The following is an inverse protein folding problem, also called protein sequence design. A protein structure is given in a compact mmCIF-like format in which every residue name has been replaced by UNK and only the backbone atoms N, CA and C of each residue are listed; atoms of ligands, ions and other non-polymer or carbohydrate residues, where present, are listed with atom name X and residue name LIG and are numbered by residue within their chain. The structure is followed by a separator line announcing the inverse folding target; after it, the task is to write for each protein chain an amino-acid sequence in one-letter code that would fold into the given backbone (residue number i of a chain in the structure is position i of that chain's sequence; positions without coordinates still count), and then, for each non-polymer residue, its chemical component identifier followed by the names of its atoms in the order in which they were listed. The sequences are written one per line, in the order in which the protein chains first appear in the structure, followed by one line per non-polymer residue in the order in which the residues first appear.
data_IF_868544706992
#
_entry.id   IF_868544706992
#
_cell.length_a   1.000
_cell.length_b   1.000
_cell.length_c   1.000
_cell.angle_alpha   90.00
_cell.angle_beta   90.00
_cell.angle_gamma   90.00
#
_symmetry.space_group_name_H-M   'P 1'
#
loop_
_entity.id
_entity.type
_entity.pdbx_description
1 polymer ?
#
# COMPACT_ATOMS: atom_id res chain seq x y z
N UNK A 1 -14.96 -6.26 -6.41
CA UNK A 1 -16.25 -6.11 -5.27
C UNK A 1 -15.53 -4.94 -3.66
N UNK A 2 -14.63 -5.45 -3.09
CA UNK A 2 -14.67 -5.13 -2.02
C UNK A 2 -13.90 -3.34 -2.29
N UNK A 3 -13.01 -3.27 -3.35
CA UNK A 3 -12.66 -1.70 -4.10
C UNK A 3 -13.66 -1.51 -4.29
N UNK A 4 -14.86 -1.79 -5.06
CA UNK A 4 -16.23 -0.83 -5.10
C UNK A 4 -16.75 -0.15 -3.98
N UNK A 5 -17.14 -1.25 -3.14
CA UNK A 5 -17.69 -0.65 -2.00
C UNK A 5 -17.00 0.57 -1.25
N UNK A 6 -15.46 0.26 -1.39
CA UNK A 6 -15.09 1.40 -0.60
C UNK A 6 -14.75 2.51 -1.51
N UNK A 7 -14.78 2.72 -2.63
CA UNK A 7 -14.55 3.60 -3.88
C UNK A 7 -15.99 4.33 -3.99
N UNK A 8 -16.98 3.84 -3.66
CA UNK A 8 -17.94 4.63 -3.60
C UNK A 8 -18.68 5.12 -2.18
N UNK A 9 -17.93 4.60 -1.16
CA UNK A 9 -17.87 5.22 0.15
C UNK A 9 -17.17 6.56 0.50
N UNK A 10 -15.72 6.01 -0.04
CA UNK A 10 -14.88 7.47 -0.33
C UNK A 10 -15.44 8.62 -0.96
N UNK A 11 -16.28 8.17 -2.42
CA UNK A 11 -17.15 9.24 -3.26
C UNK A 11 -18.13 9.93 -2.29
N UNK A 12 -18.76 9.11 -1.39
CA UNK A 12 -19.88 9.79 -1.00
C UNK A 12 -19.80 10.49 0.03
N UNK A 13 -18.72 10.41 0.89
CA UNK A 13 -18.20 10.85 1.97
C UNK A 13 -17.55 12.55 1.27
N UNK A 14 -16.88 12.38 0.06
CA UNK A 14 -16.40 13.95 -0.46
C UNK A 14 -17.78 14.54 -1.15
N UNK A 15 -18.69 13.83 -1.40
CA UNK A 15 -19.87 14.62 -2.37
C UNK A 15 -20.58 15.10 -0.78
N UNK A 16 -20.33 14.16 0.10
CA UNK A 16 -21.62 15.13 1.15
C UNK A 16 -21.10 15.71 1.87
N UNK A 17 -19.72 16.06 1.74
CA UNK A 17 -18.73 17.47 2.45
C UNK A 17 -18.61 18.56 1.41
N UNK A 18 -19.65 18.04 0.41
CA UNK A 18 -19.58 19.00 -0.94
C UNK A 18 -18.27 19.74 -1.78
N UNK A 19 -17.54 18.53 -1.41
CA UNK A 19 -15.69 19.05 -2.39
C UNK A 19 -15.79 17.70 -3.87
N UNK A 20 -14.77 18.17 -4.43
CA UNK A 20 -14.27 17.97 -5.43
C UNK A 20 -14.00 16.60 -5.49
N UNK A 21 -14.12 15.38 -5.52
CA UNK A 21 -13.69 14.05 -5.63
C UNK A 21 -12.20 13.85 -6.81
N UNK A 22 -12.39 14.59 -8.08
CA UNK A 22 -11.63 14.38 -8.94
C UNK A 22 -10.22 15.08 -8.99
N UNK A 23 -10.37 16.55 -7.62
CA UNK A 23 -9.17 17.47 -7.22
C UNK A 23 -8.44 16.10 -6.59
N UNK A 24 -7.08 16.13 -6.91
CA UNK A 24 -5.74 15.50 -6.29
C UNK A 24 -5.73 15.99 -5.03
N UNK A 25 -5.68 17.13 -4.82
CA UNK A 25 -5.53 17.62 -3.25
C UNK A 25 -6.99 17.60 -2.11
N UNK A 26 -7.72 17.55 -2.78
CA UNK A 26 -9.01 16.93 -1.84
C UNK A 26 -8.69 15.88 -0.74
N UNK A 27 -9.28 16.22 0.64
CA UNK A 27 -8.97 15.34 1.98
C UNK A 27 -10.07 14.62 2.08
N UNK A 28 -9.78 13.14 2.04
CA UNK A 28 -10.86 12.13 2.10
C UNK A 28 -11.19 12.25 3.36
N UNK A 29 -12.24 11.96 3.81
CA UNK A 29 -12.69 11.91 5.03
C UNK A 29 -12.95 10.66 5.37
N UNK A 30 -12.89 10.30 6.97
CA UNK A 30 -12.77 8.72 6.91
C UNK A 30 -14.56 8.28 6.71
N UNK A 31 -14.77 7.03 5.90
CA UNK A 31 -16.13 6.98 6.14
C UNK A 31 -17.08 6.50 7.85
N UNK A 32 -18.35 6.78 7.53
CA UNK A 32 -19.15 6.43 8.73
C UNK A 32 -19.48 5.05 8.74
N UNK A 33 -19.34 4.46 7.75
CA UNK A 33 -19.30 3.09 7.46
C UNK A 33 -18.81 2.11 7.84
N UNK A 34 -18.86 1.10 8.63
CA UNK A 34 -17.64 0.16 8.79
C UNK A 34 -17.80 -1.03 7.76
N UNK A 35 -16.36 -1.11 7.20
CA UNK A 35 -16.59 -2.15 6.18
C UNK A 35 -16.20 -3.62 6.84
N UNK A 36 -16.75 -4.70 6.95
CA UNK A 36 -16.72 -6.26 7.42
C UNK A 36 -16.45 -7.09 5.62
N UNK A 37 -15.26 -7.85 6.47
CA UNK A 37 -15.17 -9.04 4.79
C UNK A 37 -15.00 -10.04 5.16
N UNK A 38 -15.62 -10.79 4.72
CA UNK A 38 -15.63 -12.48 4.46
C UNK A 38 -15.11 -13.05 3.37
N UNK A 39 -13.65 -13.73 3.69
CA UNK A 39 -12.57 -14.05 2.53
C UNK A 39 -13.78 -15.04 1.60
N UNK A 40 -13.96 -15.22 -0.34
CA UNK A 40 -14.20 -15.58 -1.24
C UNK A 40 -13.65 -15.99 -2.34
N UNK A 41 -12.36 -15.57 -2.19
CA UNK A 41 -11.37 -15.72 -3.03
C UNK A 41 -10.24 -16.17 -3.22
N UNK A 42 -9.34 -16.01 -4.11
CA UNK A 42 -8.47 -16.75 -4.29
C UNK A 42 -6.76 -16.63 -3.50
N UNK A 43 -7.76 -15.30 -3.01
CA UNK A 43 -5.92 -14.46 -2.33
C UNK A 43 -6.53 -13.42 -0.67
N UNK A 44 -7.42 -12.95 -1.28
CA UNK A 44 -7.93 -12.51 0.40
C UNK A 44 -7.15 -11.97 0.88
N UNK A 45 -6.38 -11.16 0.11
CA UNK A 45 -5.02 -10.62 1.33
C UNK A 45 -5.62 -9.44 1.98
N UNK A 46 -6.19 -8.61 1.98
CA UNK A 46 -6.65 -7.85 2.66
C UNK A 46 -7.05 -8.35 4.23
N UNK A 47 -7.95 -9.34 3.98
CA UNK A 47 -8.57 -10.35 4.85
C UNK A 47 -7.18 -11.07 5.62
N UNK A 48 -6.83 -11.45 5.18
CA UNK A 48 -5.51 -12.10 5.57
C UNK A 48 -4.47 -11.23 6.89
N UNK A 49 -4.42 -9.91 5.82
CA UNK A 49 -3.50 -9.25 6.45
C UNK A 49 -4.10 -8.70 7.78
N UNK A 50 -5.33 -8.37 7.72
CA UNK A 50 -5.91 -7.69 8.69
C UNK A 50 -5.97 -8.90 9.79
N UNK A 51 -6.45 -10.07 9.76
CA UNK A 51 -7.29 -11.36 10.16
C UNK A 51 -5.84 -12.33 10.53
N UNK A 52 -4.77 -12.30 9.94
CA UNK A 52 -3.51 -12.85 9.80
C UNK A 52 -3.98 -14.70 9.31
N UNK A 53 -5.16 -14.15 9.25
CA UNK A 53 -5.74 -15.60 8.17
C UNK A 53 -7.15 -15.39 7.09
N UNK A 54 -7.30 -16.12 6.03
CA UNK A 54 -8.16 -16.26 5.15
C UNK A 54 -9.33 -17.11 5.97
N UNK A 55 -9.56 -17.69 6.84
CA UNK A 55 -10.01 -18.50 7.25
C UNK A 55 -11.90 -18.22 7.49
N UNK A 56 -12.52 -18.13 7.25
CA UNK A 56 -14.53 -17.53 7.09
C UNK A 56 -14.80 -17.38 8.59
N UNK A 57 -14.98 -18.05 9.11
CA UNK A 57 -15.47 -18.26 10.47
C UNK A 57 -14.48 -17.39 11.40
N UNK A 58 -13.41 -17.44 11.19
CA UNK A 58 -12.18 -16.37 12.27
C UNK A 58 -12.57 -14.97 11.76
N UNK A 59 -12.91 -14.63 10.47
CA UNK A 59 -13.59 -13.62 10.07
C UNK A 59 -14.82 -12.89 10.31
N UNK A 60 -15.98 -13.84 10.48
CA UNK A 60 -17.26 -13.80 10.94
C UNK A 60 -17.02 -13.58 12.32
N UNK A 61 -16.02 -13.77 13.01
CA UNK A 61 -16.31 -13.70 14.25
C UNK A 61 -15.84 -12.38 14.66
N UNK A 62 -14.89 -11.89 14.03
CA UNK A 62 -14.11 -10.73 14.13
C UNK A 62 -15.08 -9.33 14.34
N UNK A 63 -16.15 -9.95 12.65
CA UNK A 63 -17.05 -9.02 12.46
C UNK A 63 -18.25 -8.81 13.23
N UNK A 64 -18.59 -9.88 14.04
CA UNK A 64 -19.64 -10.14 15.56
C UNK A 64 -19.32 -9.59 16.39
N UNK A 65 -18.06 -9.72 16.54
CA UNK A 65 -17.52 -9.19 18.11
C UNK A 65 -17.52 -7.65 18.07
N UNK A 66 -17.13 -7.16 16.39
CA UNK A 66 -17.51 -5.47 15.90
C UNK A 66 -15.74 -4.93 16.76
N UNK A 67 -14.88 -5.65 16.22
CA UNK A 67 -13.57 -5.58 16.38
C UNK A 67 -13.11 -4.82 15.40
N UNK A 68 -11.96 -3.43 15.42
CA UNK A 68 -12.36 -2.14 14.78
C UNK A 68 -10.51 -2.03 14.51
N UNK A 69 -9.96 -2.01 13.35
CA UNK A 69 -9.03 -2.29 12.47
C UNK A 69 -9.04 -0.81 12.05
N UNK A 70 -8.80 0.90 12.06
CA UNK A 70 -7.95 1.42 11.06
C UNK A 70 -7.24 1.04 9.91
N UNK A 71 -7.31 1.30 8.97
CA UNK A 71 -7.01 1.13 7.41
C UNK A 71 -6.61 2.16 6.68
N UNK A 72 -5.50 2.20 6.32
CA UNK A 72 -5.22 3.21 5.30
C UNK A 72 -5.67 3.10 3.94
N UNK A 73 -5.99 4.18 3.09
CA UNK A 73 -6.37 4.54 1.74
C UNK A 73 -5.37 5.18 0.67
N UNK A 74 -4.49 4.64 0.08
CA UNK A 74 -3.99 5.38 -0.63
C UNK A 74 -5.02 5.84 -2.34
N UNK A 75 -5.24 7.00 -2.33
CA UNK A 75 -6.19 7.62 -3.16
C UNK A 75 -5.31 7.83 -4.47
N UNK A 76 -5.60 6.98 -5.31
CA UNK A 76 -5.28 7.14 -7.09
C UNK A 76 -6.14 8.39 -7.53
N UNK A 77 -5.09 8.98 -7.81
CA UNK A 77 -5.54 10.09 -9.17
C UNK A 77 -4.68 9.86 -10.56
N UNK A 78 -5.29 10.22 -11.81
CA UNK A 78 -5.09 10.48 -12.52
C UNK A 78 -5.23 11.68 -13.63
N UNK A 79 -4.58 12.37 -14.60
CA UNK A 79 -5.00 13.30 -15.46
C UNK A 79 -6.43 13.25 -15.75
N UNK A 80 -7.66 12.35 -15.89
CA UNK A 80 -8.90 12.24 -15.76
C UNK A 80 -9.19 12.64 -14.24
N UNK A 81 -9.23 12.42 -13.51
CA UNK A 81 -9.68 12.81 -11.96
C UNK A 81 -9.44 11.64 -10.88
N UNK A 82 -10.38 11.05 -9.92
CA UNK A 82 -10.28 9.94 -9.31
C UNK A 82 -10.52 8.79 -9.97
N UNK A 83 -9.43 7.31 -9.55
CA UNK A 83 -9.64 6.20 -10.58
C UNK A 83 -10.12 5.57 -9.57
N UNK A 84 -9.65 5.39 -8.11
CA UNK A 84 -9.85 4.13 -6.91
C UNK A 84 -8.77 4.56 -5.78
N UNK A 85 -9.36 4.56 -4.42
CA UNK A 85 -8.62 4.07 -3.44
C UNK A 85 -7.94 2.40 -3.44
N UNK A 86 -6.72 2.61 -2.96
CA UNK A 86 -5.71 1.46 -2.54
C UNK A 86 -5.63 0.77 -1.43
N UNK A 87 -5.98 -0.37 -0.82
CA UNK A 87 -6.09 -0.44 0.49
C UNK A 87 -4.82 -1.62 0.53
N UNK A 88 -3.99 -2.51 -0.63
CA UNK A 88 -3.52 -3.66 -0.13
C UNK A 88 -1.59 -3.42 -0.22
N UNK A 89 -1.75 -3.04 -2.39
CA UNK A 89 -0.80 -2.35 -3.13
C UNK A 89 -0.83 -1.66 -4.11
N UNK A 90 0.06 -0.79 -5.00
CA UNK A 90 0.06 -0.54 -6.13
C UNK A 90 1.11 -1.18 -6.60
N UNK A 91 1.32 -1.67 -8.19
CA UNK A 91 2.21 -2.13 -8.20
C UNK A 91 2.37 -2.16 -10.00
N UNK A 92 3.51 -1.73 -10.31
CA UNK A 92 4.13 -1.36 -11.63
C UNK A 92 5.35 -2.76 -11.79
N UNK A 93 5.18 -2.48 -13.36
CA UNK A 93 6.49 -3.45 -13.61
C UNK A 93 6.39 -5.29 -13.86
N UNK A 94 7.13 -5.89 -12.97
CA UNK A 94 6.95 -7.39 -13.06
C UNK A 94 6.15 -7.27 -12.26
N UNK A 95 5.64 -7.32 -11.04
CA UNK A 95 4.22 -7.68 -10.40
C UNK A 95 3.49 -6.95 -10.61
N UNK A 96 2.87 -5.76 -11.50
CA UNK A 96 1.86 -5.25 -11.79
C UNK A 96 1.50 -6.04 -13.12
N UNK A 97 2.56 -6.74 -14.11
CA UNK A 97 2.54 -7.35 -15.37
C UNK A 97 1.96 -8.77 -14.77
N UNK A 98 2.12 -9.42 -13.64
CA UNK A 98 1.83 -10.66 -13.55
C UNK A 98 0.45 -10.30 -12.83
N UNK A 99 -0.08 -9.38 -11.84
CA UNK A 99 -1.18 -9.24 -11.33
C UNK A 99 -2.36 -9.20 -12.81
N UNK A 100 -1.97 -8.40 -13.62
CA UNK A 100 -3.20 -7.70 -14.90
C UNK A 100 -2.85 -9.21 -15.56
N UNK A 101 -2.24 -10.24 -15.85
CA UNK A 101 -1.82 -10.53 -16.43
C UNK A 101 -2.67 -12.22 -15.91
N UNK A 102 -2.78 -12.27 -14.46
CA UNK A 102 -3.44 -13.68 -13.81
C UNK A 102 -4.68 -13.30 -13.77
N UNK A 103 -5.60 -11.90 -14.06
CA UNK A 103 -6.74 -11.93 -14.44
C UNK A 103 -7.51 -12.40 -15.43
N UNK A 104 -6.35 -12.84 -16.61
CA UNK A 104 -6.70 -13.55 -17.57
C UNK A 104 -7.33 -14.99 -17.44
N UNK A 105 -6.58 -15.30 -16.45
CA UNK A 105 -6.28 -17.03 -15.73
C UNK A 105 -7.32 -17.34 -14.65
N UNK A 106 -8.26 -16.47 -14.26
CA UNK A 106 -9.55 -16.75 -13.58
C UNK A 106 -10.02 -18.17 -13.02
N UNK A 107 -9.85 -18.84 -14.61
CA UNK A 107 -9.95 -20.08 -14.18
C UNK A 107 -9.44 -20.90 -13.97
N UNK A 108 -8.09 -20.79 -13.91
CA UNK A 108 -6.99 -21.62 -13.50
C UNK A 108 -7.21 -21.78 -11.66
N UNK A 109 -8.30 -20.80 -10.83
CA UNK A 109 -8.09 -20.73 -9.67
C UNK A 109 -6.95 -19.84 -9.21
N UNK A 110 -6.12 -20.45 -7.59
CA UNK A 110 -4.89 -20.12 -7.33
C UNK A 110 -3.93 -20.00 -7.84
N UNK A 111 -3.70 -21.32 -8.86
CA UNK A 111 -2.30 -21.37 -9.72
C UNK A 111 -2.23 -20.76 -10.88
N UNK A 112 -2.69 -19.30 -11.21
CA UNK A 112 -2.74 -18.24 -11.97
C UNK A 112 -1.72 -17.76 -11.64
N UNK A 113 -1.32 -17.13 -10.35
CA UNK A 113 -0.60 -16.85 -9.39
C UNK A 113 0.49 -16.94 -9.98
N UNK A 114 1.55 -18.26 -10.01
CA UNK A 114 2.64 -18.86 -10.40
C UNK A 114 2.77 -18.98 -11.99
N UNK A 115 2.01 -19.04 -12.44
CA UNK A 115 1.96 -18.94 -14.03
C UNK A 115 1.92 -17.74 -14.89
N UNK A 116 1.50 -16.84 -14.13
CA UNK A 116 1.29 -15.33 -14.33
C UNK A 116 2.92 -14.67 -14.37
N UNK A 117 3.82 -15.13 -13.11
CA UNK A 117 4.93 -15.20 -12.57
C UNK A 117 5.95 -15.39 -13.01
N UNK A 118 5.60 -16.55 -13.84
CA UNK A 118 7.10 -17.09 -14.39
C UNK A 118 6.88 -16.41 -15.86
N UNK A 119 5.38 -16.10 -16.77
CA UNK A 119 5.51 -15.57 -17.81
C UNK A 119 6.20 -14.15 -17.71
N UNK A 120 5.48 -13.63 -16.22
CA UNK A 120 6.23 -11.89 -16.05
C UNK A 120 8.36 -12.46 -16.05
N UNK A 121 8.50 -13.33 -15.26
CA UNK A 121 9.86 -13.36 -15.00
C UNK A 121 11.04 -13.69 -16.66
N UNK A 122 9.99 -14.65 -16.89
CA UNK A 122 10.58 -14.81 -18.49
C UNK A 122 10.76 -13.37 -19.64
N UNK A 123 9.80 -12.75 -19.68
CA UNK A 123 9.82 -11.13 -19.58
C UNK A 123 10.85 -10.48 -19.43
N UNK A 124 11.27 -10.39 -17.95
CA UNK A 124 12.08 -9.23 -17.62
C UNK A 124 11.64 -8.11 -18.17
N UNK A 125 10.70 -7.31 -18.41
CA UNK A 125 10.51 -6.14 -18.89
C UNK A 125 10.77 -5.23 -17.48
N UNK A 126 11.44 -4.10 -18.10
CA UNK A 126 11.85 -2.75 -17.67
C UNK A 126 11.08 -1.54 -17.88
N UNK A 127 10.57 -0.88 -16.60
CA UNK A 127 9.53 0.47 -16.56
C UNK A 127 10.70 1.51 -16.17
N UNK A 128 10.36 2.61 -17.08
CA UNK A 128 10.77 4.40 -16.53
C UNK A 128 9.65 4.57 -15.77
N UNK A 129 10.16 5.01 -14.91
CA UNK A 129 9.51 6.14 -13.81
C UNK A 129 9.80 6.68 -12.87
N UNK A 130 9.34 8.36 -12.63
CA UNK A 130 10.11 9.44 -12.01
C UNK A 130 8.82 9.43 -10.75
N UNK A 131 8.97 9.75 -9.42
CA UNK A 131 8.45 9.62 -8.34
C UNK A 131 8.88 10.40 -7.40
N UNK A 132 7.76 11.47 -7.33
CA UNK A 132 8.17 12.40 -6.01
C UNK A 132 7.87 11.62 -4.68
N UNK A 133 8.85 12.10 -3.72
CA UNK A 133 7.86 11.10 -2.51
C UNK A 133 8.08 12.07 -1.09
N UNK A 134 6.94 11.97 -0.15
CA UNK A 134 7.81 13.06 0.77
C UNK A 134 7.95 12.14 1.97
N UNK A 135 8.83 12.05 2.44
CA UNK A 135 9.56 10.95 3.19
C UNK A 135 8.43 11.51 4.86
N UNK A 136 8.16 10.60 5.45
CA UNK A 136 8.11 10.17 6.50
C UNK A 136 9.06 9.62 8.15
N UNK A 137 9.32 10.87 8.57
CA UNK A 137 10.82 10.17 9.77
C UNK A 137 10.34 9.08 10.13
N UNK A 138 9.27 8.43 10.47
CA UNK A 138 8.27 7.34 11.31
C UNK A 138 8.54 5.87 10.50
N UNK A 139 8.53 6.04 8.76
CA UNK A 139 8.83 4.50 8.12
C UNK A 139 9.38 4.62 7.06
N UNK A 140 10.70 3.77 6.74
CA UNK A 140 10.29 2.27 7.29
C UNK A 140 11.47 1.39 7.80
N UNK A 141 11.11 1.75 9.36
CA UNK A 141 12.42 1.79 9.72
C UNK A 141 11.52 0.42 11.10
N UNK A 142 10.27 0.66 10.63
CA UNK A 142 9.61 -0.70 12.17
C UNK A 142 10.16 -1.80 11.80
N UNK A 143 10.50 -2.46 12.83
CA UNK A 143 10.93 -3.42 13.32
C UNK A 143 10.00 -4.79 14.32
N UNK A 144 8.71 -3.96 14.00
CA UNK A 144 8.04 -4.86 14.66
C UNK A 144 6.59 -5.01 13.81
N UNK A 145 5.84 -5.70 13.64
CA UNK A 145 4.35 -6.07 12.97
C UNK A 145 3.67 -5.08 13.53
N UNK A 146 2.12 -4.50 12.58
CA UNK A 146 1.75 -3.87 12.71
C UNK A 146 0.31 -4.53 13.41
N UNK A 147 0.06 -4.79 14.93
CA UNK A 147 -1.41 -5.53 15.66
C UNK A 147 -2.47 -4.20 15.91
N UNK A 148 -3.71 -4.57 16.66
CA UNK A 148 -4.62 -4.33 17.15
C UNK A 148 -3.56 -3.61 18.41
N UNK A 149 -3.77 -2.14 18.87
CA UNK A 149 -3.13 -1.12 19.92
C UNK A 149 -2.19 -1.29 19.39
N UNK A 150 -1.41 -0.50 18.19
CA UNK A 150 -0.79 -0.53 18.20
C UNK A 150 0.20 1.00 18.04
N UNK A 151 1.06 1.31 18.80
CA UNK A 151 1.48 2.86 19.32
C UNK A 151 1.85 3.48 18.40
N UNK A 152 2.63 3.08 17.27
CA UNK A 152 2.81 3.71 16.33
C UNK A 152 1.64 4.49 15.13
N UNK A 153 0.39 3.47 15.10
CA UNK A 153 -0.64 3.59 14.62
C UNK A 153 -1.87 4.88 15.40
N UNK A 154 -1.96 4.79 16.73
CA UNK A 154 -2.31 5.31 17.96
C UNK A 154 -1.50 6.70 17.44
N UNK A 155 -0.36 7.10 17.62
CA UNK A 155 -0.08 8.16 17.56
C UNK A 155 -0.42 8.93 16.68
N UNK A 156 -0.27 8.18 15.33
CA UNK A 156 -0.54 9.18 14.25
C UNK A 156 -2.05 9.45 14.15
N UNK A 157 -2.99 8.66 14.40
CA UNK A 157 -4.28 8.52 14.82
C UNK A 157 -4.04 9.43 15.50
N UNK A 158 -3.46 10.43 16.87
CA UNK A 158 -3.82 11.51 17.92
C UNK A 158 -3.31 12.67 17.00
N UNK A 159 -1.71 12.71 16.48
CA UNK A 159 -1.45 12.93 15.30
C UNK A 159 -2.24 14.35 14.77
N UNK A 160 -2.85 13.40 13.75
CA UNK A 160 -4.06 13.47 12.71
C UNK A 160 -5.31 14.36 13.23
N UNK A 161 -5.97 14.46 14.83
CA UNK A 161 -6.64 15.15 15.63
C UNK A 161 -6.34 16.20 15.89
N UNK A 162 -4.61 16.43 16.48
CA UNK A 162 -4.02 17.89 17.04
C UNK A 162 -3.76 18.79 15.56
N UNK A 163 -3.99 18.21 14.06
CA UNK A 163 -3.76 18.68 12.92
C UNK A 163 -5.15 19.14 12.60
N UNK A 164 -6.17 18.85 13.18
CA UNK A 164 -7.66 19.28 12.51
C UNK A 164 -7.86 20.22 13.66
N UNK A 165 -7.49 20.37 15.12
CA UNK A 165 -8.02 21.70 15.46
C UNK A 165 -6.65 22.74 15.64
N UNK A 166 -5.75 22.37 14.80
CA UNK A 166 -5.10 23.89 14.64
C UNK A 166 -5.51 24.51 13.35
N UNK A 167 -5.88 25.82 13.54
CA UNK A 167 -6.06 26.87 12.16
C UNK A 167 -4.05 26.47 11.62
N UNK A 168 -4.38 26.94 10.76
CA UNK A 168 -3.26 26.77 9.37
C UNK A 168 -1.84 28.17 9.43
N UNK A 169 -1.93 28.85 10.72
CA UNK A 169 -1.06 29.64 11.43
C UNK A 169 0.23 29.39 12.63
N UNK A 170 1.07 28.97 11.89
CA UNK A 170 2.51 29.29 12.79
C UNK A 170 2.80 27.56 13.55
N UNK A 171 3.03 26.78 12.68
CA UNK A 171 4.38 26.13 12.56
C UNK A 171 5.47 25.78 12.06
N UNK A 172 5.90 26.48 12.06
CA UNK A 172 7.21 26.05 11.38
C UNK A 172 8.33 24.95 11.19
N UNK A 173 7.06 23.86 10.63
CA UNK A 173 8.11 22.38 11.13
C UNK A 173 8.76 22.76 9.05
N UNK A 174 9.38 22.74 8.98
CA UNK A 174 10.20 22.02 7.60
C UNK A 174 9.17 21.26 6.78
N UNK A 175 8.13 22.26 5.89
CA UNK A 175 7.81 20.72 5.22
C UNK A 175 9.22 19.87 4.15
N UNK A 176 8.76 18.54 4.79
CA UNK A 176 9.84 17.48 4.37
C UNK A 176 10.07 17.33 3.31
N UNK A 177 11.01 18.12 2.18
CA UNK A 177 11.62 17.97 0.71
C UNK A 177 11.18 16.81 0.31
N UNK A 178 10.15 16.97 -1.01
CA UNK A 178 10.31 15.71 -1.87
C UNK A 178 11.30 15.29 -2.43
N UNK A 179 11.59 13.95 -2.10
CA UNK A 179 12.75 13.29 -2.70
C UNK A 179 12.01 12.54 -4.24
N UNK A 180 13.19 12.97 -4.96
CA UNK A 180 12.72 12.69 -6.48
C UNK A 180 13.32 11.42 -7.15
N UNK A 181 13.31 10.53 -7.12
CA UNK A 181 13.25 9.11 -7.90
C UNK A 181 13.04 9.07 -9.53
N UNK A 182 13.79 8.87 -9.72
CA UNK A 182 14.04 8.63 -11.43
C UNK A 182 14.65 7.54 -11.88
N UNK A 183 14.77 6.73 -12.92
CA UNK A 183 15.15 5.77 -13.70
C UNK A 183 14.20 4.48 -14.12
N UNK A 184 15.23 3.69 -14.21
CA UNK A 184 14.50 2.43 -14.85
C UNK A 184 14.44 0.94 -14.21
N UNK A 185 12.90 0.35 -13.71
CA UNK A 185 13.10 -0.23 -12.33
C UNK A 185 12.20 -1.61 -13.44
N UNK A 186 12.90 -2.81 -12.75
CA UNK A 186 12.46 -4.19 -12.72
C UNK A 186 10.81 -4.12 -11.88
N UNK A 187 10.44 -3.44 -11.29
CA UNK A 187 9.32 -3.46 -10.47
C UNK A 187 9.51 -2.37 -9.29
N UNK A 188 8.40 -1.72 -9.02
CA UNK A 188 7.82 -0.73 -8.54
C UNK A 188 6.63 -0.88 -7.57
N UNK A 189 6.47 -1.26 -6.31
CA UNK A 189 5.14 -1.39 -5.73
C UNK A 189 5.18 -0.48 -4.24
N UNK A 190 3.82 0.30 -4.02
CA UNK A 190 3.64 1.07 -3.20
C UNK A 190 2.75 -0.05 -2.29
N UNK A 191 3.39 -0.60 -1.13
CA UNK A 191 2.46 -0.97 -0.33
C UNK A 191 1.94 -0.54 1.06
N UNK A 192 0.21 -0.30 1.04
CA UNK A 192 -0.41 0.32 1.61
C UNK A 192 -0.53 -0.24 3.44
N UNK A 193 -0.33 -1.55 3.28
CA UNK A 193 -0.45 -2.47 4.14
C UNK A 193 0.98 -3.90 3.66
N UNK A 194 1.01 -4.85 4.30
CA UNK A 194 1.93 -5.56 4.41
C UNK A 194 2.05 -6.07 3.22
N UNK A 195 0.36 -6.50 2.32
CA UNK A 195 0.30 -7.26 1.28
C UNK A 195 0.73 -8.75 1.81
N UNK A 196 0.33 -8.97 2.72
CA UNK A 196 0.78 -10.72 3.41
C UNK A 196 -1.16 -11.16 2.42
N UNK A 197 -0.51 -12.47 2.46
CA UNK A 197 -1.79 -13.49 1.82
C UNK A 197 -1.31 -14.94 2.84
N UNK A 198 -1.75 -16.38 1.98
CA UNK A 198 -2.04 -17.11 2.29
C UNK A 198 -0.46 -17.90 1.82
N UNK A 199 -0.18 -17.37 0.62
CA UNK A 199 0.90 -17.79 0.03
C UNK A 199 2.50 -17.13 0.18
N UNK A 200 2.38 -16.47 0.58
CA UNK A 200 3.15 -14.93 0.91
C UNK A 200 2.50 -14.18 2.14
N UNK A 201 3.38 -15.06 3.56
CA UNK A 201 2.56 -14.80 4.70
C UNK A 201 3.10 -13.33 5.41
N UNK A 202 4.11 -13.25 4.78
CA UNK A 202 5.09 -11.83 5.08
C UNK A 202 4.76 -10.77 4.21
N UNK A 203 3.91 -10.77 3.18
CA UNK A 203 3.97 -9.89 2.15
C UNK A 203 5.33 -9.47 1.63
N UNK A 204 4.85 -8.08 0.84
CA UNK A 204 5.87 -7.17 0.40
C UNK A 204 6.78 -6.50 0.86
N UNK A 205 5.47 -6.17 2.22
CA UNK A 205 6.46 -5.93 3.86
C UNK A 205 5.74 -6.15 4.63
N UNK A 206 6.73 -6.73 5.38
CA UNK A 206 6.46 -7.65 6.17
C UNK A 206 5.59 -6.24 8.10
N UNK A 207 6.51 -5.39 7.88
CA UNK A 207 6.88 -4.30 8.80
C UNK A 207 5.30 -3.21 8.67
N UNK A 208 4.76 -3.23 7.22
CA UNK A 208 4.02 -2.00 7.52
C UNK A 208 2.91 -1.54 8.32
N UNK A 209 2.29 -0.57 8.86
CA UNK A 209 1.33 -0.42 9.35
C UNK A 209 0.25 -0.38 8.71
N UNK A 210 -1.01 -0.68 9.29
CA UNK A 210 -2.19 -0.48 8.61
C UNK A 210 -2.84 0.72 8.64
N UNK A 211 -2.42 1.73 9.67
CA UNK A 211 -3.19 2.95 10.09
C UNK A 211 -1.87 4.55 10.33
N UNK A 212 -1.21 4.59 9.59
CA UNK A 212 -0.03 5.54 10.47
C UNK A 212 -0.44 6.50 9.10
N UNK A 213 -1.38 6.59 8.19
CA UNK A 213 -0.98 7.61 7.20
C UNK A 213 0.33 7.44 6.20
N UNK A 214 0.92 6.13 6.10
CA UNK A 214 2.31 6.51 5.49
C UNK A 214 2.11 4.49 4.69
N UNK A 215 2.85 4.83 3.19
CA UNK A 215 2.98 3.35 2.65
C UNK A 215 4.64 3.42 2.46
N UNK A 216 4.59 1.76 2.44
CA UNK A 216 6.44 1.53 1.70
C UNK A 216 6.49 1.73 0.15
N UNK A 217 7.37 2.50 -0.15
CA UNK A 217 7.90 2.47 -1.56
C UNK A 217 8.85 1.64 -2.05
N UNK A 218 8.51 0.81 -2.82
CA UNK A 218 10.26 -0.53 -3.14
C UNK A 218 10.53 -0.45 -4.40
N UNK A 219 11.90 0.42 -4.76
CA UNK A 219 11.74 0.25 -5.96
C UNK A 219 12.75 -0.57 -6.42
N UNK A 220 12.84 -1.88 -7.34
CA UNK A 220 14.22 -2.62 -7.67
C UNK A 220 14.57 -2.30 -8.90
N UNK A 221 15.44 -1.70 -9.12
CA UNK A 221 16.67 -1.66 -10.05
C UNK A 221 16.69 -2.75 -10.52
N UNK A 222 17.75 -2.47 -11.91
CA UNK A 222 18.12 -3.43 -12.61
C UNK A 222 19.52 -4.61 -11.92
N UNK A 223 18.58 -5.56 -12.38
CA UNK A 223 19.40 -6.85 -11.62
C UNK A 223 19.05 -7.85 -12.35
N UNK A 224 20.47 -9.60 -12.07
CA UNK A 224 20.41 -10.31 -13.36
C UNK A 224 19.02 -10.81 -12.44
N UNK A 225 18.80 -12.05 -13.32
CA UNK A 225 17.45 -12.64 -12.89
C UNK A 225 17.84 -13.73 -11.63
N UNK A 226 18.74 -14.36 -11.47
CA UNK A 226 18.92 -15.05 -10.15
C UNK A 226 18.61 -14.08 -9.24
N UNK A 227 19.44 -12.48 -9.22
CA UNK A 227 18.75 -12.10 -8.20
C UNK A 227 17.50 -11.53 -8.26
N UNK A 228 17.26 -11.37 -9.38
CA UNK A 228 15.26 -10.98 -8.95
C UNK A 228 14.94 -12.04 -8.67
N UNK A 229 15.10 -13.18 -8.56
CA UNK A 229 14.81 -14.51 -8.49
C UNK A 229 14.82 -14.61 -6.73
N UNK A 230 16.00 -14.40 -5.98
CA UNK A 230 15.99 -14.27 -4.82
C UNK A 230 15.96 -13.11 -4.56
N UNK A 231 15.33 -12.10 -4.96
CA UNK A 231 14.70 -11.02 -4.11
C UNK A 231 13.22 -11.56 -4.25
N UNK A 232 12.50 -12.51 -5.11
CA UNK A 232 11.41 -12.74 -4.75
C UNK A 232 11.06 -13.94 -3.54
N UNK A 233 11.83 -15.23 -3.46
CA UNK A 233 12.37 -15.93 -2.60
C UNK A 233 12.08 -15.02 -1.55
N UNK A 234 12.87 -14.06 -1.19
CA UNK A 234 12.97 -13.58 0.40
C UNK A 234 11.60 -12.85 0.43
N UNK A 235 10.55 -12.16 -0.36
CA UNK A 235 9.72 -11.44 -0.10
C UNK A 235 8.70 -12.59 0.20
N UNK A 236 8.38 -13.59 -0.37
CA UNK A 236 7.50 -14.50 -0.85
C UNK A 236 7.68 -15.17 0.86
N UNK A 237 9.08 -15.71 1.28
CA UNK A 237 9.04 -16.51 2.26
C UNK A 237 9.92 -16.61 3.45
N UNK A 238 10.58 -15.09 3.53
CA UNK A 238 11.50 -14.99 4.39
C UNK A 238 10.75 -13.19 5.16
N UNK A 239 11.18 -13.24 6.56
CA UNK A 239 10.89 -11.68 6.86
C UNK A 239 12.21 -10.92 6.34
N UNK A 240 11.84 -9.78 5.45
CA UNK A 240 12.71 -9.08 5.17
C UNK A 240 13.05 -7.78 6.17
N UNK A 241 14.24 -7.46 5.89
CA UNK A 241 14.69 -6.21 6.77
C UNK A 241 14.62 -5.37 5.49
N UNK A 242 13.74 -4.19 5.71
CA UNK A 242 14.09 -3.42 4.26
C UNK A 242 15.03 -2.18 4.49
N UNK A 243 15.65 -1.81 3.47
CA UNK A 243 17.38 -1.06 3.60
C UNK A 243 16.60 0.12 2.80
N UNK A 244 16.97 1.30 3.78
CA UNK A 244 16.79 2.29 3.16
C UNK A 244 18.01 2.93 2.05
N UNK A 245 17.14 3.42 1.23
CA UNK A 245 18.08 3.99 0.09
C UNK A 245 17.77 5.53 0.40
N UNK A 246 19.13 5.88 1.55
CA UNK A 246 19.08 7.70 1.40
C UNK A 246 19.76 8.32 0.19
N UNK A 247 19.25 9.12 -0.51
CA UNK A 247 19.65 9.81 -1.33
C UNK A 247 19.48 11.07 -0.91
N UNK A 248 21.09 11.78 0.28
CA UNK A 248 20.65 13.08 0.74
C UNK A 248 20.43 14.08 -0.41
N UNK A 249 19.08 15.01 0.05
CA UNK A 249 19.23 16.49 -0.78
C UNK A 249 20.42 16.90 -0.82
N UNK A 250 21.38 16.70 -1.74
CA UNK A 250 22.52 17.92 -2.41
C UNK A 250 21.91 19.12 -2.50
N UNK A 251 21.84 20.27 -2.09
CA UNK A 251 21.87 21.57 -2.57
C UNK A 251 22.75 22.05 -3.16
N UNK A 252 22.22 21.69 -4.82
CA UNK A 252 22.72 22.74 -5.79
C UNK A 252 22.20 24.21 -5.32
N UNK A 253 23.30 25.10 -4.82
CA UNK A 253 23.13 26.78 -4.63
C UNK A 253 23.98 26.93 -5.61
N UNK A 254 23.67 26.86 -6.58
CA UNK A 254 24.94 27.65 -7.70
C UNK A 254 24.34 28.97 -7.89
N UNK A 255 24.80 29.82 -7.17
CA UNK A 255 25.06 31.22 -7.33
C UNK A 255 26.77 31.54 -7.08
#
# INVERSE_FOLDING_TARGET
MFSEILNGALEREVSDASANVNDPSVKFLKPKMRLGMIPCGSTDALVYATNGTSDVVTAAIHIILGDRLPVDVCAIHSRRGFERGAVICIATGFLGSMLAYSEKLRCMGPERYSVAAVRAFLRHKKVAFSASLTPTDSSPVDESPCFTDCITCTNASIREVFRVESEPELSETPRPCPTVVKGSFLHITSAVSTAAYDMAPHGVSPYNHFGNGCMDVIFVKKTSRLNHLKFFYRILFKPGKQVRVSETCQDTVSQ
#
